data_IF_305905032350
#
_entry.id   IF_305905032350
#
_cell.length_a   1.000
_cell.length_b   1.000
_cell.length_c   1.000
_cell.angle_alpha   90.00
_cell.angle_beta   90.00
_cell.angle_gamma   90.00
#
_symmetry.space_group_name_H-M   'P 1'
#
loop_
_entity.id
_entity.type
_entity.pdbx_description
1 polymer ?
#
# COMPACT_ATOMS: atom_id res chain seq x y z
N UNK A 1 -3.60 -10.33 15.49
CA UNK A 1 -1.90 -10.00 15.89
C UNK A 1 -1.47 -11.50 16.46
N UNK A 2 -0.51 -11.88 16.04
CA UNK A 2 0.06 -13.18 16.30
C UNK A 2 0.27 -13.82 17.35
N UNK A 3 0.53 -15.03 17.86
CA UNK A 3 0.80 -15.47 18.95
C UNK A 3 2.28 -15.26 19.37
N UNK A 4 2.82 -14.94 20.73
CA UNK A 4 4.02 -14.59 20.59
C UNK A 4 5.00 -15.70 20.73
N UNK A 5 4.72 -17.05 20.30
CA UNK A 5 5.10 -18.26 19.98
C UNK A 5 5.37 -18.60 18.52
N UNK A 6 4.31 -17.48 17.53
CA UNK A 6 4.51 -17.77 16.03
C UNK A 6 5.14 -16.54 15.42
N UNK A 7 6.29 -15.92 16.36
CA UNK A 7 7.16 -14.54 15.99
C UNK A 7 8.57 -15.31 15.62
N UNK A 8 8.95 -14.82 14.05
CA UNK A 8 10.65 -14.86 13.93
C UNK A 8 11.80 -15.00 15.22
N UNK A 9 12.38 -15.63 15.17
CA UNK A 9 13.22 -15.86 16.60
C UNK A 9 14.08 -14.21 16.77
N UNK A 10 14.53 -14.05 15.44
CA UNK A 10 15.04 -12.38 15.69
C UNK A 10 13.86 -11.10 15.88
N UNK A 11 12.50 -11.49 16.32
CA UNK A 11 11.53 -10.37 16.95
C UNK A 11 11.91 -10.88 18.48
N UNK A 12 12.52 -12.14 18.98
CA UNK A 12 11.64 -12.46 20.24
C UNK A 12 13.14 -11.98 21.57
N UNK A 13 13.01 -10.92 21.40
CA UNK A 13 13.81 -9.93 22.51
C UNK A 13 12.93 -9.40 23.32
N UNK A 14 13.81 -8.90 24.53
CA UNK A 14 12.86 -8.26 25.74
C UNK A 14 12.24 -7.42 25.70
N UNK A 15 12.90 -6.31 24.61
CA UNK A 15 12.59 -5.10 24.33
C UNK A 15 10.77 -5.44 23.63
N UNK A 16 10.99 -6.09 22.47
CA UNK A 16 9.63 -6.79 21.49
C UNK A 16 8.51 -7.02 22.46
N UNK A 17 9.14 -7.80 23.62
CA UNK A 17 8.00 -8.88 25.09
C UNK A 17 7.43 -7.52 25.39
N UNK A 18 7.78 -6.23 25.92
CA UNK A 18 6.91 -5.52 26.67
C UNK A 18 6.17 -4.75 25.55
N UNK A 19 6.35 -4.41 24.37
CA UNK A 19 5.37 -4.20 23.41
C UNK A 19 4.05 -5.23 23.28
N UNK A 20 4.88 -6.36 22.79
CA UNK A 20 3.71 -7.20 22.79
C UNK A 20 2.95 -7.73 24.12
N UNK A 21 3.42 -7.45 25.00
CA UNK A 21 2.70 -7.60 26.30
C UNK A 21 1.01 -6.05 26.58
N UNK A 22 1.68 -4.58 26.03
CA UNK A 22 1.08 -3.72 25.94
C UNK A 22 -0.13 -3.68 24.61
N UNK A 23 0.14 -4.34 23.62
CA UNK A 23 -0.69 -4.64 22.66
C UNK A 23 -1.71 -5.65 22.65
N UNK A 24 -1.56 -6.81 23.65
CA UNK A 24 -1.96 -8.19 23.93
C UNK A 24 -3.42 -7.60 24.54
N UNK A 25 -2.84 -6.93 25.60
CA UNK A 25 -4.07 -6.04 26.88
C UNK A 25 -4.31 -5.20 26.34
N UNK A 26 -4.49 -4.39 24.99
CA UNK A 26 -5.11 -3.96 23.74
C UNK A 26 -5.95 -4.37 22.43
N UNK A 27 -6.33 -5.71 22.94
CA UNK A 27 -6.69 -6.68 22.06
C UNK A 27 -8.08 -5.42 21.30
N UNK A 28 -8.59 -5.56 22.10
CA UNK A 28 -10.27 -4.41 21.88
C UNK A 28 -9.81 -3.50 21.19
N UNK A 29 -9.59 -2.06 21.84
CA UNK A 29 -8.88 -1.31 20.67
C UNK A 29 -8.17 -2.09 19.19
N UNK A 30 -7.37 -2.92 18.74
CA UNK A 30 -7.22 -3.57 18.27
C UNK A 30 -8.00 -3.96 17.06
N UNK A 31 -9.30 -4.04 17.59
CA UNK A 31 -10.44 -4.85 17.03
C UNK A 31 -11.59 -3.55 16.35
N UNK A 32 -11.36 -2.76 17.63
CA UNK A 32 -12.19 -1.34 17.37
C UNK A 32 -11.51 -0.76 15.83
N UNK A 33 -9.80 -0.29 15.96
CA UNK A 33 -9.27 0.23 14.79
C UNK A 33 -9.76 -0.30 13.49
N UNK A 34 -9.70 -1.91 13.52
CA UNK A 34 -9.85 -2.41 12.08
C UNK A 34 -11.37 -2.41 11.63
N UNK A 35 -12.23 -2.52 12.56
CA UNK A 35 -13.52 -2.30 12.06
C UNK A 35 -13.63 -0.51 11.93
N UNK A 36 -13.60 0.21 12.36
CA UNK A 36 -12.82 1.87 11.83
C UNK A 36 -12.45 1.51 10.31
N UNK A 37 -11.11 0.91 10.06
CA UNK A 37 -10.48 0.77 8.97
C UNK A 37 -11.53 0.31 7.66
N UNK A 38 -12.19 -0.61 8.36
CA UNK A 38 -13.08 -1.37 7.44
C UNK A 38 -14.38 -0.25 7.27
N UNK A 39 -14.95 0.36 7.67
CA UNK A 39 -16.19 1.13 7.46
C UNK A 39 -15.77 2.59 7.19
N UNK A 40 -14.25 3.34 7.45
CA UNK A 40 -13.82 4.26 6.72
C UNK A 40 -12.99 4.21 5.28
N UNK A 41 -12.76 2.86 4.82
CA UNK A 41 -11.70 2.47 3.64
C UNK A 41 -13.29 1.85 2.64
N UNK A 42 -14.29 1.76 3.57
CA UNK A 42 -15.45 1.70 2.42
C UNK A 42 -15.93 2.73 1.61
N UNK A 43 -16.46 3.60 2.73
CA UNK A 43 -16.56 5.22 2.53
C UNK A 43 -15.77 5.82 1.37
N UNK A 44 -14.32 5.46 1.56
CA UNK A 44 -13.87 6.22 1.17
C UNK A 44 -13.52 5.73 -0.51
N UNK A 45 -13.43 4.13 -0.77
CA UNK A 45 -13.95 3.43 -1.81
C UNK A 45 -15.14 4.12 -2.58
N UNK A 46 -16.27 3.70 -2.44
CA UNK A 46 -17.47 4.54 -2.51
C UNK A 46 -16.95 5.87 -3.28
N UNK A 47 -16.46 6.94 -2.89
CA UNK A 47 -16.21 8.56 -3.05
C UNK A 47 -15.02 8.44 -4.58
N UNK A 48 -13.86 7.18 -4.39
CA UNK A 48 -13.04 7.66 -5.10
C UNK A 48 -13.09 6.43 -6.25
N UNK A 49 -14.11 5.74 -6.18
CA UNK A 49 -14.51 4.68 -7.23
C UNK A 49 -14.46 5.07 -8.39
N UNK A 50 -15.59 6.61 -8.94
CA UNK A 50 -15.55 6.94 -10.15
C UNK A 50 -14.36 7.87 -10.27
N UNK A 51 -13.50 8.31 -9.76
CA UNK A 51 -12.02 9.51 -10.20
C UNK A 51 -10.80 7.64 -10.62
N UNK A 52 -11.36 6.49 -9.63
CA UNK A 52 -10.24 5.54 -10.08
C UNK A 52 -10.53 4.94 -11.48
N UNK A 53 -12.14 4.80 -11.73
CA UNK A 53 -12.40 4.40 -12.82
C UNK A 53 -11.86 5.70 -14.34
N UNK A 54 -12.14 6.20 -14.18
CA UNK A 54 -11.64 7.99 -15.09
C UNK A 54 -9.84 7.73 -15.19
N UNK A 55 -9.29 7.34 -14.42
CA UNK A 55 -7.77 7.28 -13.98
C UNK A 55 -7.07 5.68 -14.93
N UNK A 56 -8.04 4.66 -14.24
CA UNK A 56 -7.94 3.21 -15.23
C UNK A 56 -7.98 3.63 -16.72
N UNK A 57 -9.14 4.12 -16.95
CA UNK A 57 -9.30 4.32 -18.46
C UNK A 57 -8.26 4.91 -19.37
N UNK A 58 -8.11 6.49 -18.58
CA UNK A 58 -6.60 7.28 -19.23
C UNK A 58 -5.38 6.37 -18.89
N UNK A 59 -5.11 6.08 -18.28
CA UNK A 59 -3.80 4.52 -18.15
C UNK A 59 -3.78 3.66 -19.04
N UNK A 60 -4.99 3.26 -19.30
CA UNK A 60 -5.16 2.35 -20.24
C UNK A 60 -5.50 2.68 -21.67
N UNK A 61 -5.31 3.96 -22.22
CA UNK A 61 -5.71 4.61 -23.38
C UNK A 61 -3.99 5.20 -23.94
N UNK A 62 -3.40 5.40 -22.78
CA UNK A 62 -2.15 6.34 -23.00
C UNK A 62 -0.73 5.03 -22.83
N UNK A 63 -0.77 3.95 -22.07
CA UNK A 63 -0.04 3.07 -22.59
C UNK A 63 -0.32 1.29 -22.36
N UNK A 64 0.41 1.13 -23.67
CA UNK A 64 0.05 -0.89 -23.57
C UNK A 64 0.33 -1.29 -21.72
N UNK A 65 -0.68 -2.29 -21.56
CA UNK A 65 -0.13 -2.80 -20.34
C UNK A 65 -1.52 -3.03 -19.14
N UNK A 66 -1.17 -3.20 -18.29
CA UNK A 66 -1.85 -2.99 -16.93
C UNK A 66 -1.99 -2.01 -16.16
N UNK A 67 -3.39 -1.15 -15.69
CA UNK A 67 -3.50 -0.23 -15.00
C UNK A 67 -2.72 -0.41 -13.91
N UNK A 68 -2.84 -1.05 -13.58
CA UNK A 68 -2.17 -1.07 -11.56
C UNK A 68 -0.47 -1.59 -12.15
N UNK A 69 0.06 -0.73 -10.88
CA UNK A 69 1.43 -1.66 -10.55
C UNK A 69 1.51 -2.22 -9.11
N UNK A 70 2.09 -3.23 -8.88
CA UNK A 70 2.49 -3.95 -7.22
C UNK A 70 3.93 -3.52 -7.19
N UNK A 71 3.73 -2.97 -6.19
CA UNK A 71 4.45 -2.54 -5.13
C UNK A 71 5.25 -3.47 -4.25
N UNK A 72 6.45 -4.55 -4.15
CA UNK A 72 6.75 -5.13 -2.99
C UNK A 72 7.22 -4.87 -1.84
N UNK A 73 6.25 -4.74 -1.05
CA UNK A 73 7.30 -4.32 0.66
C UNK A 73 7.13 -5.64 1.95
N UNK A 74 7.56 -5.40 2.66
CA UNK A 74 7.71 -6.00 4.09
C UNK A 74 6.61 -5.99 4.94
N UNK A 75 6.55 -6.61 5.44
CA UNK A 75 5.24 -6.20 6.85
C UNK A 75 6.26 -6.31 7.78
N UNK A 76 5.66 -5.74 8.95
CA UNK A 76 6.16 -5.62 10.21
C UNK A 76 6.68 -7.01 10.96
N UNK A 77 6.42 -8.13 10.56
CA UNK A 77 6.28 -9.60 10.66
C UNK A 77 7.62 -10.12 9.57
N UNK A 78 8.18 -9.22 8.95
CA UNK A 78 9.02 -9.75 7.96
C UNK A 78 8.04 -10.21 6.39
N UNK A 79 6.80 -10.34 6.25
CA UNK A 79 6.21 -11.07 5.36
C UNK A 79 6.00 -9.69 4.05
N UNK A 80 6.52 -11.05 2.74
CA UNK A 80 6.15 -9.71 2.13
C UNK A 80 5.13 -9.48 1.69
N UNK A 81 4.58 -8.50 0.91
CA UNK A 81 3.14 -8.31 0.29
C UNK A 81 3.10 -6.96 -0.80
N UNK A 82 2.42 -7.31 -1.68
CA UNK A 82 2.49 -6.30 -2.64
C UNK A 82 1.59 -5.41 -2.53
N UNK A 83 1.95 -3.83 -2.36
CA UNK A 83 0.83 -2.62 -2.89
C UNK A 83 0.28 -2.13 -4.00
N UNK A 84 -0.91 -2.27 -3.84
CA UNK A 84 -1.44 -1.59 -5.12
C UNK A 84 -1.21 0.01 -5.70
N UNK A 85 -0.61 0.35 -6.55
CA UNK A 85 -0.71 1.62 -7.15
C UNK A 85 -0.65 1.60 -8.44
N UNK A 86 -1.37 3.09 -9.20
CA UNK A 86 -1.75 2.86 -10.51
C UNK A 86 -0.41 3.16 -11.08
N UNK A 87 -0.37 2.76 -12.35
CA UNK A 87 1.03 2.29 -13.08
C UNK A 87 1.44 3.76 -13.24
N UNK A 88 2.26 4.82 -13.65
CA UNK A 88 2.46 6.24 -13.76
C UNK A 88 4.05 6.06 -14.87
N UNK A 89 4.61 4.78 -15.25
CA UNK A 89 5.39 4.80 -15.80
C UNK A 89 4.77 4.07 -17.14
N UNK A 90 5.60 4.29 -18.38
CA UNK A 90 5.49 3.00 -19.34
C UNK A 90 5.91 1.81 -19.16
N UNK A 91 5.01 0.49 -19.82
CA UNK A 91 5.04 -0.96 -19.63
C UNK A 91 6.79 -0.95 -20.00
N UNK A 92 7.65 -2.13 -19.45
CA UNK A 92 8.89 -2.10 -19.03
C UNK A 92 9.86 -1.15 -19.00
N UNK A 93 9.11 -0.02 -17.89
CA UNK A 93 10.40 0.89 -17.60
C UNK A 93 10.99 0.25 -16.45
N UNK A 94 10.57 -0.86 -15.50
CA UNK A 94 11.82 -1.56 -15.06
C UNK A 94 13.18 -2.51 -15.68
N UNK A 95 12.64 -2.35 -17.07
CA UNK A 95 13.92 -3.03 -18.10
C UNK A 95 14.58 -2.25 -18.45
N UNK A 96 13.86 -0.55 -18.80
CA UNK A 96 14.97 0.57 -19.24
C UNK A 96 15.94 1.24 -18.67
N UNK A 97 15.52 1.44 -17.17
CA UNK A 97 16.62 2.17 -16.41
C UNK A 97 16.74 1.37 -15.07
N UNK A 98 17.56 1.89 -14.23
CA UNK A 98 17.75 1.96 -13.07
C UNK A 98 16.13 1.91 -11.96
N UNK A 99 16.04 1.29 -11.09
CA UNK A 99 14.73 0.99 -9.72
C UNK A 99 14.63 2.48 -8.94
N UNK A 100 15.77 3.40 -8.76
CA UNK A 100 15.38 4.52 -8.80
C UNK A 100 14.63 5.70 -9.72
N UNK A 101 13.88 6.56 -9.51
CA UNK A 101 12.93 7.39 -10.87
C UNK A 101 13.79 8.77 -9.62
N UNK A 102 13.86 9.47 -10.97
CA UNK A 102 14.87 10.78 -10.72
C UNK A 102 13.73 12.02 -11.25
N UNK A 103 13.99 13.10 -11.36
CA UNK A 103 13.24 13.96 -11.44
C UNK A 103 13.67 14.49 -13.08
N UNK A 104 12.56 14.46 -13.98
CA UNK A 104 12.63 14.40 -15.31
C UNK A 104 12.66 13.41 -15.91
N UNK A 105 12.61 11.80 -15.46
CA UNK A 105 12.72 10.69 -15.81
C UNK A 105 11.80 10.26 -16.65
N UNK A 106 11.83 10.40 -18.57
CA UNK A 106 11.04 9.98 -19.36
C UNK A 106 10.42 8.75 -19.54
N UNK A 107 10.50 8.05 -18.43
CA UNK A 107 9.48 6.70 -18.32
C UNK A 107 8.39 7.23 -17.87
N UNK A 108 7.99 8.15 -17.10
CA UNK A 108 6.67 9.21 -16.70
C UNK A 108 6.36 9.23 -17.35
N UNK A 109 4.74 8.66 -18.07
CA UNK A 109 3.75 9.04 -18.33
C UNK A 109 3.42 10.86 -18.59
N UNK A 110 2.47 11.34 -19.28
CA UNK A 110 1.75 12.31 -18.93
C UNK A 110 0.85 12.34 -17.76
N UNK A 111 0.17 11.03 -18.19
CA UNK A 111 -0.92 11.03 -16.95
C UNK A 111 -0.14 10.86 -15.64
N UNK A 112 0.86 9.89 -15.39
CA UNK A 112 1.67 9.21 -14.45
C UNK A 112 2.03 10.72 -13.83
N UNK A 113 2.67 11.43 -14.50
CA UNK A 113 3.41 12.89 -13.43
C UNK A 113 2.48 13.81 -12.98
N UNK A 114 0.90 13.60 -13.39
CA UNK A 114 0.19 14.48 -12.58
C UNK A 114 -0.70 13.68 -11.77
N UNK A 115 -0.44 12.20 -12.18
CA UNK A 115 -0.89 11.05 -10.50
C UNK A 115 -0.08 11.42 -9.40
N UNK A 116 1.38 11.55 -10.02
CA UNK A 116 2.56 11.70 -8.66
C UNK A 116 2.63 12.62 -7.91
N UNK A 117 2.11 13.66 -8.86
CA UNK A 117 2.14 15.80 -8.34
C UNK A 117 1.27 15.46 -7.04
N UNK A 118 -0.08 14.58 -7.17
CA UNK A 118 -1.08 14.99 -6.50
C UNK A 118 -1.61 13.80 -5.39
N UNK A 119 -0.68 12.65 -5.64
CA UNK A 119 -0.61 11.60 -4.70
C UNK A 119 -1.72 10.18 -5.41
N UNK A 120 -2.13 10.45 -6.48
CA UNK A 120 -3.50 9.86 -7.18
C UNK A 120 -2.88 8.24 -7.35
N UNK A 121 -1.80 8.39 -7.43
CA UNK A 121 -1.63 6.45 -8.05
C UNK A 121 -1.36 5.83 -6.51
N UNK A 122 -1.43 6.33 -5.67
CA UNK A 122 -1.99 5.88 -4.50
C UNK A 122 -3.33 5.23 -3.42
N UNK A 123 -4.36 5.65 -4.86
CA UNK A 123 -5.39 5.67 -4.38
C UNK A 123 -6.03 4.16 -4.25
N UNK A 124 -5.39 3.16 -5.47
CA UNK A 124 -5.58 1.97 -5.47
C UNK A 124 -5.09 1.01 -4.13
N UNK A 125 -4.38 1.75 -2.89
CA UNK A 125 -3.73 1.14 -1.76
C UNK A 125 -4.64 0.77 -0.70
N UNK A 126 -6.50 1.58 -1.34
CA UNK A 126 -7.43 1.05 -0.13
C UNK A 126 -7.88 -0.06 -0.14
N UNK A 127 -7.44 -0.81 -1.79
CA UNK A 127 -7.77 -2.12 -1.45
C UNK A 127 -6.78 -3.18 -0.63
N UNK A 128 -5.77 -2.80 -0.13
CA UNK A 128 -4.81 -3.28 0.94
C UNK A 128 -5.09 -2.78 2.20
N UNK A 129 -5.88 -1.93 2.29
CA UNK A 129 -6.43 -1.63 3.77
C UNK A 129 -7.56 -2.37 4.07
N UNK A 130 -8.52 -2.39 3.07
CA UNK A 130 -9.34 -3.41 3.06
C UNK A 130 -9.17 -4.90 3.55
N UNK A 131 -8.17 -5.61 2.49
CA UNK A 131 -7.61 -6.84 2.71
C UNK A 131 -6.81 -7.04 4.20
N UNK A 132 -6.62 -6.30 4.74
CA UNK A 132 -6.17 -6.05 5.84
C UNK A 132 -4.51 -6.16 6.10
N UNK A 133 -3.65 -5.95 4.63
CA UNK A 133 -2.08 -6.04 4.68
C UNK A 133 -2.05 -4.85 4.61
N UNK A 134 -2.27 -3.47 4.94
CA UNK A 134 -2.07 -2.04 5.20
C UNK A 134 -3.32 -1.75 6.37
N UNK A 135 -3.20 -0.24 6.80
CA UNK A 135 -4.27 0.37 8.09
C UNK A 135 -3.91 1.98 7.23
N UNK A 136 -5.26 2.52 6.97
CA UNK A 136 -5.53 3.92 7.27
C UNK A 136 -4.60 4.57 7.57
N UNK A 137 -4.61 4.72 9.20
CA UNK A 137 -3.61 5.22 10.00
C UNK A 137 -2.42 4.37 10.43
N UNK A 138 -1.05 5.01 9.92
CA UNK A 138 -0.13 4.33 10.20
C UNK A 138 0.35 3.03 10.09
N UNK A 139 0.86 2.21 9.34
CA UNK A 139 1.59 1.48 9.53
C UNK A 139 2.26 0.89 8.03
N UNK A 140 2.92 1.68 7.11
CA UNK A 140 3.99 1.83 6.52
C UNK A 140 5.51 1.96 7.51
N UNK A 141 5.82 0.96 8.10
CA UNK A 141 7.19 0.96 8.85
C UNK A 141 8.12 0.36 7.47
N UNK A 142 8.99 1.79 7.01
CA UNK A 142 10.14 1.81 6.36
C UNK A 142 10.84 0.65 7.12
#
# INVERSE_FOLDING_TARGET
MRKWEDLPEYMKCDEVKEYYDILSKKKFSLKMKRAFDLVAGMGVLIVTAIPMLIISVKIATESKGGVFYRQERITTYGKKFRIHKFRTMVANADQIGSAVTVSGDSRITPTGAFLRKYRLDELPQIFDVLSGDSGIIGTTKK
#
